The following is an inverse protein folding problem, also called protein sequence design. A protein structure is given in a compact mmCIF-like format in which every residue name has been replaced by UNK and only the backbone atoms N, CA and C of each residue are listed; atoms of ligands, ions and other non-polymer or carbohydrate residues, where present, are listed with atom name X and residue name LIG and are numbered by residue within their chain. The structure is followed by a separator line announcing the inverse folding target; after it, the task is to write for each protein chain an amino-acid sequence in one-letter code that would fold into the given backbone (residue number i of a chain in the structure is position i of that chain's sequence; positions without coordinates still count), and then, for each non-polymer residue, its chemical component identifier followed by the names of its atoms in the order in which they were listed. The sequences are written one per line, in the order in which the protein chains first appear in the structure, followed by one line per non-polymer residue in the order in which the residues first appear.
data_IF_869344592192
#
_entry.id   IF_869344592192
#
_cell.length_a   1.000
_cell.length_b   1.000
_cell.length_c   1.000
_cell.angle_alpha   90.00
_cell.angle_beta   90.00
_cell.angle_gamma   90.00
#
_symmetry.space_group_name_H-M   'P 1'
#
loop_
_entity.id
_entity.type
_entity.pdbx_description
1 polymer ?
#
# COMPACT_ATOMS: atom_id res chain seq x y z
N UNK A 1 9.44 -33.44 13.80
CA UNK A 1 9.39 -32.96 15.19
C UNK A 1 10.22 -31.59 15.66
N UNK A 2 8.82 -30.51 15.51
CA UNK A 2 9.70 -28.96 15.41
C UNK A 2 9.86 -28.98 17.15
N UNK A 3 11.23 -28.49 16.88
CA UNK A 3 11.39 -27.39 18.17
C UNK A 3 12.93 -26.63 17.81
N UNK A 4 13.06 -25.62 17.46
CA UNK A 4 14.63 -24.42 17.92
C UNK A 4 13.93 -23.40 17.82
N UNK A 5 13.48 -22.47 18.81
CA UNK A 5 12.62 -21.47 19.19
C UNK A 5 14.12 -20.31 19.22
N UNK A 6 14.05 -19.33 19.07
CA UNK A 6 14.61 -18.14 19.49
C UNK A 6 16.26 -18.14 19.58
N UNK A 7 16.88 -17.38 18.63
CA UNK A 7 18.22 -16.38 19.09
C UNK A 7 18.49 -14.45 18.65
N UNK A 8 17.66 -14.10 19.58
CA UNK A 8 17.69 -12.51 19.23
C UNK A 8 19.31 -12.10 19.52
N UNK A 9 19.79 -11.30 18.46
CA UNK A 9 20.96 -10.38 18.24
C UNK A 9 20.62 -9.13 17.61
N UNK A 10 20.34 -7.97 18.11
CA UNK A 10 20.82 -6.85 17.81
C UNK A 10 21.83 -6.18 18.28
N UNK A 11 22.82 -6.36 17.15
CA UNK A 11 23.38 -4.91 17.67
C UNK A 11 23.43 -3.20 16.89
N UNK A 12 22.97 -2.73 17.82
CA UNK A 12 23.48 -1.38 17.22
C UNK A 12 24.75 -0.83 18.15
N UNK A 13 25.52 -0.70 17.32
CA UNK A 13 27.13 0.10 17.55
C UNK A 13 27.64 0.71 16.46
N UNK A 14 27.66 1.83 16.62
CA UNK A 14 27.75 3.06 16.32
C UNK A 14 29.61 3.56 16.29
N UNK A 15 29.73 4.62 15.60
CA UNK A 15 30.59 5.30 15.65
C UNK A 15 30.51 6.77 15.10
N UNK A 16 30.79 7.96 15.40
CA UNK A 16 30.63 8.94 15.84
C UNK A 16 31.92 10.38 15.21
N UNK A 17 32.21 11.42 14.66
CA UNK A 17 33.36 12.57 14.80
C UNK A 17 34.55 11.94 13.87
N UNK A 18 34.93 13.13 13.22
CA UNK A 18 34.95 14.55 13.49
C UNK A 18 35.18 15.25 12.40
N UNK A 19 34.82 16.12 11.48
CA UNK A 19 35.62 17.69 11.85
C UNK A 19 36.73 18.04 10.98
N UNK A 20 36.81 19.58 10.50
CA UNK A 20 37.68 20.40 10.17
C UNK A 20 38.06 19.59 8.70
N UNK A 21 37.80 21.33 7.73
CA UNK A 21 38.90 22.32 7.30
C UNK A 21 37.89 23.36 6.81
N UNK A 22 38.26 24.87 7.21
CA UNK A 22 37.97 25.84 7.30
C UNK A 22 38.14 25.97 5.72
N UNK A 23 37.22 27.22 5.36
CA UNK A 23 37.50 28.15 4.01
C UNK A 23 36.25 28.93 4.51
N UNK A 24 36.43 29.89 5.50
CA UNK A 24 36.08 31.43 5.22
C UNK A 24 35.94 31.80 3.87
N UNK A 25 34.74 32.16 2.88
CA UNK A 25 35.40 32.92 2.00
C UNK A 25 33.44 33.55 1.15
N UNK A 26 32.94 34.23 2.18
CA UNK A 26 31.57 35.17 1.31
C UNK A 26 31.47 35.76 0.00
N UNK A 27 31.00 34.63 -1.10
CA UNK A 27 31.19 35.36 -2.74
C UNK A 27 29.68 35.38 -2.62
N UNK A 28 29.38 36.68 -2.66
CA UNK A 28 27.99 36.89 -3.13
C UNK A 28 27.12 36.13 -4.06
N UNK A 29 26.10 36.40 -3.51
CA UNK A 29 24.64 35.78 -3.91
C UNK A 29 24.31 36.59 -5.38
N UNK A 30 24.53 35.98 -6.84
CA UNK A 30 24.19 36.17 -7.99
C UNK A 30 22.88 36.14 -8.20
N UNK A 31 22.32 37.18 -8.66
CA UNK A 31 20.13 37.44 -8.47
C UNK A 31 19.80 36.64 -9.40
N UNK A 32 19.30 35.40 -9.21
CA UNK A 32 18.03 35.03 -10.35
C UNK A 32 18.71 34.41 -11.29
N UNK A 33 18.16 32.72 -10.79
CA UNK A 33 17.68 31.77 -12.13
C UNK A 33 16.77 30.76 -11.44
N UNK A 34 15.60 31.38 -12.17
CA UNK A 34 14.21 30.34 -12.35
C UNK A 34 14.56 29.11 -11.73
N UNK A 35 14.01 28.82 -10.66
CA UNK A 35 14.20 26.99 -10.04
C UNK A 35 14.05 26.15 -11.28
N UNK A 36 14.77 25.92 -11.40
CA UNK A 36 15.47 23.98 -12.07
C UNK A 36 15.02 22.90 -10.84
N UNK A 37 14.44 23.00 -10.57
CA UNK A 37 14.13 21.84 -9.26
C UNK A 37 12.35 21.08 -9.96
N UNK A 38 12.47 20.92 -11.26
CA UNK A 38 10.92 20.00 -12.07
C UNK A 38 11.50 18.82 -11.91
N UNK A 39 11.55 17.64 -10.64
CA UNK A 39 12.25 16.60 -10.98
C UNK A 39 10.99 15.84 -11.71
N UNK A 40 11.91 15.05 -12.95
CA UNK A 40 10.79 14.24 -13.84
C UNK A 40 10.09 13.46 -13.42
N UNK A 41 8.87 13.97 -12.71
CA UNK A 41 8.04 13.09 -11.81
C UNK A 41 6.23 13.47 -11.81
N UNK A 42 5.97 14.32 -12.90
CA UNK A 42 4.19 14.36 -13.05
C UNK A 42 4.14 13.78 -14.22
N UNK A 43 4.58 12.24 -14.59
CA UNK A 43 4.22 11.89 -16.07
C UNK A 43 2.29 11.46 -15.56
N UNK A 44 1.45 11.33 -16.15
CA UNK A 44 -0.07 11.30 -16.62
C UNK A 44 0.23 9.59 -15.89
N UNK A 45 0.12 9.00 -14.53
CA UNK A 45 0.31 7.68 -14.61
C UNK A 45 -1.29 6.84 -15.12
N UNK A 46 -1.17 6.54 -16.07
CA UNK A 46 -2.60 5.68 -16.22
C UNK A 46 -2.47 4.59 -15.47
N UNK A 47 -3.93 4.54 -14.37
CA UNK A 47 -3.74 3.39 -13.63
C UNK A 47 -4.11 2.34 -14.20
N UNK A 48 -4.42 1.75 -15.37
CA UNK A 48 -4.56 0.19 -16.07
C UNK A 48 -2.97 0.45 -16.69
N UNK A 49 -2.33 0.97 -17.13
CA UNK A 49 -0.86 1.20 -17.15
C UNK A 49 -0.14 0.92 -15.89
N UNK A 50 -0.17 1.30 -14.72
CA UNK A 50 0.48 0.85 -13.55
C UNK A 50 -0.23 -0.81 -13.46
N UNK A 51 -1.15 -1.28 -13.39
CA UNK A 51 -1.65 -2.39 -12.87
C UNK A 51 -0.87 -3.50 -13.80
N UNK A 52 -1.22 -3.09 -15.15
CA UNK A 52 -0.70 -3.94 -16.06
C UNK A 52 0.99 -3.97 -15.81
N UNK A 53 1.63 -3.08 -15.54
CA UNK A 53 3.61 -3.21 -15.31
C UNK A 53 3.43 -4.18 -14.32
N UNK A 54 2.61 -3.91 -13.44
CA UNK A 54 2.51 -4.71 -11.82
C UNK A 54 2.45 -5.92 -12.43
N UNK A 55 1.08 -6.88 -12.73
CA UNK A 55 1.27 -8.26 -12.93
C UNK A 55 2.37 -8.57 -13.91
N UNK A 56 3.07 -7.81 -14.88
CA UNK A 56 3.95 -8.10 -15.70
C UNK A 56 4.77 -8.62 -14.52
N UNK A 57 5.36 -7.66 -13.89
CA UNK A 57 6.58 -7.38 -12.59
C UNK A 57 6.38 -9.12 -11.53
N UNK A 58 4.97 -9.60 -11.11
CA UNK A 58 4.52 -10.55 -10.87
C UNK A 58 4.76 -11.69 -11.27
N UNK A 59 4.22 -11.68 -12.98
CA UNK A 59 4.64 -12.92 -14.20
C UNK A 59 6.24 -13.05 -13.98
N UNK A 60 7.11 -12.58 -14.16
CA UNK A 60 8.46 -12.25 -13.73
C UNK A 60 9.08 -13.03 -12.80
N UNK A 61 8.55 -12.47 -11.40
CA UNK A 61 8.96 -12.59 -10.45
C UNK A 61 8.37 -14.39 -9.86
N UNK A 62 7.30 -15.08 -10.29
CA UNK A 62 6.60 -15.98 -10.35
C UNK A 62 7.55 -17.11 -11.22
N UNK A 63 8.29 -16.63 -12.12
CA UNK A 63 9.17 -17.29 -12.90
C UNK A 63 7.91 -18.43 -14.42
N UNK A 64 6.68 -17.91 -14.14
CA UNK A 64 5.57 -18.46 -14.93
C UNK A 64 5.87 -18.39 -16.31
N UNK A 65 5.92 -18.86 -17.00
CA UNK A 65 6.22 -19.52 -18.70
C UNK A 65 5.15 -20.46 -19.20
N UNK A 66 4.68 -20.76 -18.19
CA UNK A 66 2.70 -21.30 -19.00
C UNK A 66 1.63 -20.51 -18.65
N UNK A 67 1.40 -19.70 -20.09
CA UNK A 67 0.16 -19.15 -20.12
C UNK A 67 -1.55 -19.47 -19.50
N UNK A 68 -1.39 -20.77 -19.26
CA UNK A 68 -2.92 -21.43 -18.62
C UNK A 68 -2.22 -21.45 -17.20
N UNK A 69 -1.37 -21.24 -16.35
CA UNK A 69 -0.94 -21.25 -15.35
C UNK A 69 -1.08 -19.99 -14.98
N UNK A 70 -0.25 -19.09 -16.04
CA UNK A 70 -0.28 -17.66 -15.90
C UNK A 70 -2.02 -16.74 -15.23
N UNK A 71 -2.69 -17.52 -16.38
CA UNK A 71 -3.86 -17.20 -16.44
C UNK A 71 -5.15 -17.15 -14.77
N UNK A 72 -4.36 -18.67 -14.10
CA UNK A 72 -4.89 -18.80 -12.94
C UNK A 72 -5.05 -18.10 -11.66
N UNK A 73 -3.23 -17.98 -11.91
CA UNK A 73 -2.61 -16.80 -11.23
C UNK A 73 -3.10 -15.31 -10.90
N UNK A 74 -3.10 -15.13 -12.12
CA UNK A 74 -3.59 -14.01 -12.47
C UNK A 74 -4.68 -12.85 -11.84
N UNK A 75 -5.86 -14.15 -11.85
CA UNK A 75 -6.99 -14.11 -11.63
C UNK A 75 -6.91 -13.65 -10.06
N UNK A 76 -6.44 -14.77 -9.51
CA UNK A 76 -6.41 -14.55 -7.30
C UNK A 76 -5.15 -13.59 -7.49
N UNK A 77 -4.34 -13.04 -7.96
CA UNK A 77 -3.71 -11.95 -7.68
C UNK A 77 -4.53 -10.63 -7.89
N UNK A 78 -5.48 -10.69 -9.12
CA UNK A 78 -6.25 -9.67 -8.97
C UNK A 78 -7.66 -9.42 -8.26
N UNK A 79 -7.96 -10.94 -7.70
CA UNK A 79 -9.28 -10.52 -6.15
C UNK A 79 -8.01 -10.18 -5.29
N UNK A 80 -7.14 -10.49 -5.09
CA UNK A 80 -6.19 -10.20 -3.68
C UNK A 80 -6.36 -8.58 -3.88
N UNK A 81 -5.56 -8.21 -5.25
CA UNK A 81 -5.51 -6.63 -5.23
C UNK A 81 -6.71 -5.52 -4.93
N UNK A 82 -7.71 -5.99 -5.12
CA UNK A 82 -9.07 -5.73 -5.68
C UNK A 82 -9.33 -5.79 -3.80
N UNK A 83 -9.26 -7.00 -3.05
CA UNK A 83 -9.79 -7.14 -1.82
C UNK A 83 -8.95 -6.16 -1.01
N UNK A 84 -7.41 -5.86 -0.97
CA UNK A 84 -6.62 -4.70 -0.45
C UNK A 84 -7.31 -3.35 -0.76
N UNK A 85 -7.49 -3.23 -2.09
CA UNK A 85 -8.04 -1.75 -2.13
C UNK A 85 -9.48 -1.10 -1.41
N UNK A 86 -10.24 -2.59 -1.59
CA UNK A 86 -11.26 -2.65 -0.50
C UNK A 86 -11.07 -2.39 1.01
N UNK A 87 -9.86 -2.90 1.57
CA UNK A 87 -9.76 -2.46 3.17
C UNK A 87 -8.87 -1.61 3.21
N UNK A 88 -8.80 -0.56 2.56
CA UNK A 88 -8.11 0.30 2.57
C UNK A 88 -6.34 0.01 2.51
N UNK A 89 -5.81 -1.20 1.61
CA UNK A 89 -4.73 -1.02 1.48
C UNK A 89 -3.68 -0.24 0.28
N UNK A 90 -4.52 0.65 -0.53
CA UNK A 90 -3.95 1.55 -1.48
C UNK A 90 -3.56 2.63 -0.89
N UNK A 91 -2.67 2.90 0.49
CA UNK A 91 -2.34 3.76 0.60
C UNK A 91 -0.91 4.41 0.59
N UNK A 92 -0.03 3.38 -0.22
CA UNK A 92 1.14 3.23 -0.34
C UNK A 92 1.77 3.72 -1.67
N UNK A 93 0.43 3.57 -2.68
CA UNK A 93 1.16 4.05 -3.97
C UNK A 93 0.66 5.18 -5.07
N UNK A 94 1.65 6.37 -3.88
CA UNK A 94 1.37 7.75 -4.94
C UNK A 94 0.58 8.49 -3.49
N UNK A 95 1.26 8.96 -2.91
CA UNK A 95 0.21 10.40 -2.06
C UNK A 95 1.03 10.44 -0.67
N UNK A 96 2.06 10.24 -0.19
CA UNK A 96 2.85 10.47 0.91
C UNK A 96 2.98 12.20 0.49
N UNK A 97 1.75 12.76 0.60
CA UNK A 97 1.86 14.10 -0.14
C UNK A 97 0.49 15.11 0.07
N UNK A 98 -0.53 15.49 1.17
CA UNK A 98 -2.00 15.52 1.04
C UNK A 98 -2.17 15.70 2.86
N UNK A 99 -1.76 16.60 3.50
CA UNK A 99 -2.36 17.55 4.22
C UNK A 99 -3.46 18.00 3.59
N UNK A 100 -5.01 17.78 2.93
CA UNK A 100 -5.31 18.72 2.29
C UNK A 100 -6.51 17.94 2.45
N UNK A 101 -7.51 18.96 3.03
CA UNK A 101 -8.85 19.12 2.48
C UNK A 101 -9.42 18.51 1.28
N UNK A 102 -10.54 17.60 1.29
CA UNK A 102 -11.02 16.75 -0.07
C UNK A 102 -10.51 16.13 -0.76
N UNK A 103 -10.43 14.61 -0.89
CA UNK A 103 -10.06 13.93 -1.81
C UNK A 103 -10.64 12.58 -1.61
N UNK A 104 -11.56 12.76 -2.60
CA UNK A 104 -12.84 11.35 -3.29
C UNK A 104 -11.56 10.74 -3.78
N UNK A 105 -10.72 10.00 -3.20
CA UNK A 105 -9.96 8.87 -4.52
C UNK A 105 -9.90 7.24 -3.66
N UNK A 106 -10.91 6.74 -3.33
CA UNK A 106 -10.91 5.18 -3.18
C UNK A 106 -12.42 4.81 -3.88
N UNK A 107 -12.64 3.89 -4.28
CA UNK A 107 -14.22 3.74 -5.05
C UNK A 107 -15.12 3.69 -4.15
N UNK A 108 -16.24 3.84 -4.80
CA UNK A 108 -17.35 4.13 -4.03
C UNK A 108 -17.80 3.44 -3.41
N UNK A 109 -17.37 2.28 -2.81
CA UNK A 109 -17.87 1.44 -1.90
C UNK A 109 -16.82 1.18 -0.82
N UNK A 110 -15.72 1.72 -1.07
CA UNK A 110 -14.92 1.28 0.01
C UNK A 110 -15.03 2.47 1.08
N UNK A 111 -15.37 3.70 1.19
CA UNK A 111 -15.79 4.42 1.72
C UNK A 111 -17.17 5.13 2.28
N UNK A 112 -17.95 4.40 1.91
CA UNK A 112 -19.46 4.89 2.21
C UNK A 112 -19.79 5.09 3.84
N UNK A 113 -19.71 3.85 4.79
CA UNK A 113 -19.75 3.53 6.25
C UNK A 113 -19.06 4.87 6.40
N UNK A 114 -18.07 4.84 5.65
CA UNK A 114 -16.72 5.43 7.01
C UNK A 114 -17.31 7.03 6.86
N UNK A 115 -17.54 7.71 5.25
CA UNK A 115 -18.49 8.89 5.28
C UNK A 115 -19.48 9.45 6.29
N UNK A 116 -20.85 8.22 5.89
CA UNK A 116 -21.89 8.12 6.81
C UNK A 116 -21.41 8.52 8.20
N UNK A 117 -20.65 7.14 8.80
CA UNK A 117 -20.32 7.97 9.94
C UNK A 117 -19.43 9.29 10.26
N UNK A 118 -18.67 9.77 9.83
CA UNK A 118 -18.14 10.96 9.99
C UNK A 118 -18.82 12.19 9.50
N UNK A 119 -19.58 12.06 8.65
CA UNK A 119 -20.90 13.21 8.60
C UNK A 119 -21.96 12.70 9.48
N UNK A 120 -21.87 11.97 10.29
CA UNK A 120 -23.06 12.07 11.58
C UNK A 120 -21.93 12.33 12.80
N UNK A 121 -20.51 12.21 13.06
CA UNK A 121 -20.10 12.77 13.88
C UNK A 121 -19.60 14.67 13.54
N UNK A 122 -19.50 15.21 12.11
CA UNK A 122 -19.84 16.15 11.78
C UNK A 122 -20.89 16.90 12.11
N UNK A 123 -22.50 16.42 11.78
CA UNK A 123 -23.41 16.99 12.06
C UNK A 123 -23.71 16.93 13.73
N UNK A 124 -23.44 16.42 14.99
CA UNK A 124 -23.24 16.02 16.16
C UNK A 124 -24.30 15.54 16.40
N UNK A 125 -24.43 13.94 15.14
CA UNK A 125 -25.72 14.01 15.28
C UNK A 125 -26.17 13.03 16.38
N UNK A 126 -27.23 12.45 17.33
CA UNK A 126 -28.05 12.19 18.50
C UNK A 126 -26.73 10.59 18.13
N UNK A 127 -26.37 10.29 19.92
CA UNK A 127 -25.85 9.20 20.32
C UNK A 127 -26.11 8.11 19.96
N UNK A 128 -27.75 7.81 19.48
CA UNK A 128 -28.04 6.16 18.58
C UNK A 128 -27.75 6.62 17.12
N UNK A 129 -27.67 7.34 16.67
CA UNK A 129 -27.33 7.64 14.86
C UNK A 129 -25.83 7.19 15.21
N UNK A 130 -25.58 7.75 15.71
CA UNK A 130 -23.59 7.75 15.80
C UNK A 130 -23.23 6.08 15.63
N UNK A 131 -24.08 5.27 17.05
CA UNK A 131 -23.77 4.07 17.33
C UNK A 131 -24.40 3.39 16.19
N UNK A 132 -25.24 3.51 15.44
CA UNK A 132 -26.10 2.54 14.44
C UNK A 132 -24.70 3.18 13.10
N UNK A 133 -24.58 3.97 12.83
CA UNK A 133 -23.15 3.92 11.93
C UNK A 133 -21.68 3.57 12.18
N UNK A 134 -21.77 3.27 13.48
CA UNK A 134 -20.49 3.04 14.07
C UNK A 134 -20.51 1.55 13.73
N UNK A 135 -21.75 1.18 14.01
CA UNK A 135 -21.74 -0.29 13.67
C UNK A 135 -21.78 -1.49 12.68
N UNK A 136 -22.25 -0.34 11.61
CA UNK A 136 -22.22 -0.76 10.27
C UNK A 136 -20.56 -0.50 9.94
N UNK A 137 -20.00 0.77 10.21
CA UNK A 137 -18.39 0.62 9.44
C UNK A 137 -17.98 -0.66 10.06
N UNK A 138 -18.09 -1.06 11.22
CA UNK A 138 -17.58 -2.06 12.19
C UNK A 138 -17.44 -3.12 11.42
N UNK A 139 -18.81 -3.53 10.63
CA UNK A 139 -18.77 -4.55 10.24
C UNK A 139 -18.59 -4.74 8.79
N UNK A 140 -18.77 -3.60 8.03
CA UNK A 140 -17.87 -3.55 6.87
C UNK A 140 -16.69 -3.65 6.59
N UNK A 141 -15.82 -3.10 7.76
CA UNK A 141 -14.48 -3.49 7.97
C UNK A 141 -13.81 -4.46 8.00
N UNK A 142 -14.70 -5.65 8.81
CA UNK A 142 -15.06 -7.09 9.31
C UNK A 142 -15.03 -7.74 7.69
N UNK A 143 -16.28 -7.58 6.77
CA UNK A 143 -16.25 -7.93 5.96
C UNK A 143 -15.18 -7.91 4.97
N UNK A 144 -14.76 -6.65 4.81
CA UNK A 144 -13.61 -6.62 3.70
C UNK A 144 -11.94 -7.22 4.15
N UNK A 145 -12.01 -6.96 5.34
CA UNK A 145 -10.83 -8.10 5.86
C UNK A 145 -10.54 -9.48 5.62
N UNK A 146 -12.41 -10.23 6.18
CA UNK A 146 -12.78 -11.44 5.65
C UNK A 146 -11.93 -11.98 4.45
N UNK A 147 -12.66 -11.06 3.40
CA UNK A 147 -12.59 -11.19 1.97
C UNK A 147 -11.25 -11.20 1.65
N UNK A 148 -10.58 -10.32 1.67
CA UNK A 148 -9.29 -10.18 1.39
C UNK A 148 -8.23 -11.54 2.00
N UNK A 149 -8.17 -11.72 3.82
CA UNK A 149 -8.08 -13.49 4.22
C UNK A 149 -8.37 -14.57 2.93
N UNK A 150 -9.50 -14.52 2.51
CA UNK A 150 -10.10 -15.63 1.39
C UNK A 150 -9.09 -15.73 0.13
N UNK A 151 -9.36 -14.48 -0.04
CA UNK A 151 -8.80 -13.68 -1.49
C UNK A 151 -6.89 -14.26 -1.31
N UNK A 152 -6.61 -14.05 -0.16
CA UNK A 152 -4.75 -14.64 -0.19
C UNK A 152 -4.95 -16.28 0.27
N UNK A 153 -5.86 -16.50 0.89
CA UNK A 153 -5.94 -18.23 0.78
C UNK A 153 -6.18 -19.06 -0.43
N UNK A 154 -7.10 -18.77 -1.34
CA UNK A 154 -7.16 -18.80 -3.04
C UNK A 154 -6.62 -18.48 -3.22
N UNK A 155 -5.66 -17.43 -3.12
CA UNK A 155 -4.06 -17.41 -4.14
C UNK A 155 -3.42 -18.25 -3.79
N UNK A 156 -2.96 -18.75 -2.18
CA UNK A 156 -2.12 -19.42 -1.99
C UNK A 156 -2.37 -21.43 -2.62
N UNK A 157 -3.64 -21.41 -3.37
CA UNK A 157 -3.74 -22.79 -3.28
C UNK A 157 -2.97 -23.20 -4.83
N UNK A 158 -3.14 -22.34 -5.33
CA UNK A 158 -2.68 -22.08 -6.73
C UNK A 158 -1.15 -22.17 -7.46
N UNK A 159 -0.39 -21.68 -6.15
CA UNK A 159 0.68 -21.53 -5.85
C UNK A 159 1.77 -22.81 -5.41
N UNK A 160 2.98 -22.45 -6.67
CA UNK A 160 3.78 -23.74 -5.62
C UNK A 160 4.90 -22.75 -4.89
N UNK A 161 5.43 -23.50 -3.69
CA UNK A 161 5.77 -22.76 -2.30
C UNK A 161 6.92 -22.39 -2.83
N UNK A 162 7.65 -21.87 -4.18
CA UNK A 162 8.50 -20.91 -4.40
C UNK A 162 7.86 -19.09 -4.86
N UNK A 163 6.84 -19.60 -5.56
CA UNK A 163 5.61 -18.94 -5.94
C UNK A 163 5.00 -18.14 -4.86
N UNK A 164 4.61 -18.86 -3.56
CA UNK A 164 4.27 -18.50 -2.83
C UNK A 164 5.20 -17.54 -1.82
N UNK A 165 6.70 -17.97 -1.72
CA UNK A 165 7.44 -17.21 -1.14
C UNK A 165 7.31 -15.63 -1.82
N UNK A 166 7.56 -16.16 -3.19
CA UNK A 166 7.66 -14.64 -3.48
C UNK A 166 6.16 -13.47 -3.63
N UNK A 167 4.71 -14.29 -3.25
CA UNK A 167 4.11 -13.50 -3.11
C UNK A 167 4.18 -13.51 -1.52
N UNK A 168 4.66 -13.79 -0.79
CA UNK A 168 4.82 -13.25 0.70
C UNK A 168 5.73 -12.17 0.52
N UNK A 169 6.88 -12.07 -0.27
CA UNK A 169 7.77 -11.06 -0.41
C UNK A 169 7.21 -9.87 -0.98
N UNK A 170 6.63 -9.86 -1.77
CA UNK A 170 5.82 -9.25 -3.04
C UNK A 170 4.65 -8.83 -1.78
N UNK A 171 4.35 -8.88 -0.58
CA UNK A 171 3.59 -8.73 0.44
C UNK A 171 1.92 -9.27 0.31
N UNK A 172 1.77 -9.69 -1.32
CA UNK A 172 0.23 -9.94 -1.63
C UNK A 172 -0.03 -11.12 -0.55
N UNK A 173 0.78 -12.09 0.02
CA UNK A 173 0.52 -13.17 1.18
C UNK A 173 0.65 -12.77 2.34
N UNK A 174 0.38 -13.51 3.43
CA UNK A 174 1.10 -13.08 4.97
C UNK A 174 1.50 -14.18 4.89
#
# INVERSE_FOLDING_TARGET
MKKVVQLLNVAFLGAILTAASLTSLAQDTPPGRPGRQGGPGGGNFDPQQMRQRMMERYREQFKIKDDAEWKLIEERVTKVTEARMQAGGFGGFGGRGGRGQGGQGGGPEANTEASDLRTAIEADAPAAEIKTKLEKYRASMKAKDAALVKAQDDLRQVLTGKQEAAAVLAGLLK
#
